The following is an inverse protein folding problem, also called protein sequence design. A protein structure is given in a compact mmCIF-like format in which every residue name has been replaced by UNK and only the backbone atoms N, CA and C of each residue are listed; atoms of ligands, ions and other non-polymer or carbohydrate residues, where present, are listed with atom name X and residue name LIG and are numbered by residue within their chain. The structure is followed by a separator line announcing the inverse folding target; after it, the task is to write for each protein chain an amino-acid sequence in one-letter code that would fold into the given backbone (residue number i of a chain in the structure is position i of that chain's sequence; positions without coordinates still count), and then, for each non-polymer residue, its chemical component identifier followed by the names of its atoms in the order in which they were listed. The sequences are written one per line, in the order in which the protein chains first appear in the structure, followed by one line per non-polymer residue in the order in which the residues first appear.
data_IF_342015060229
#
_entry.id   IF_342015060229
#
_cell.length_a   1.000
_cell.length_b   1.000
_cell.length_c   1.000
_cell.angle_alpha   90.00
_cell.angle_beta   90.00
_cell.angle_gamma   90.00
#
_symmetry.space_group_name_H-M   'P 1'
#
loop_
_entity.id
_entity.type
_entity.pdbx_description
1 polymer ?
#
# COMPACT_ATOMS: atom_id res chain seq x y z
N UNK A 1 -28.17 -0.56 -6.56
CA UNK A 1 -27.00 0.09 -6.52
C UNK A 1 -25.92 0.00 -6.81
N UNK A 2 -25.14 0.82 -7.00
CA UNK A 2 -24.29 1.76 -7.86
C UNK A 2 -23.10 0.45 -8.00
N UNK A 3 -23.24 -0.46 -8.68
CA UNK A 3 -22.18 -1.31 -9.28
C UNK A 3 -20.72 -0.48 -9.30
N UNK A 4 -20.05 -0.11 -8.75
CA UNK A 4 -18.78 0.08 -8.86
C UNK A 4 -18.10 -0.91 -9.39
N UNK A 5 -17.49 -1.22 -10.01
CA UNK A 5 -16.34 -2.38 -10.61
C UNK A 5 -15.69 -2.44 -9.11
N UNK A 6 -16.06 -4.10 -8.89
CA UNK A 6 -15.35 -4.61 -8.20
C UNK A 6 -13.84 -3.94 -7.74
N UNK A 7 -12.88 -4.01 -8.46
CA UNK A 7 -11.53 -3.77 -8.73
C UNK A 7 -11.37 -2.40 -8.59
N UNK A 8 -12.29 -1.27 -8.83
CA UNK A 8 -12.11 0.17 -8.52
C UNK A 8 -11.56 0.41 -7.32
N UNK A 9 -12.19 0.21 -6.49
CA UNK A 9 -11.32 0.63 -4.59
C UNK A 9 -9.96 0.60 -5.02
N UNK A 10 -9.55 -0.51 -5.02
CA UNK A 10 -8.18 -0.94 -5.37
C UNK A 10 -6.75 0.19 -5.89
N UNK A 11 -7.70 0.20 -7.46
CA UNK A 11 -7.13 1.53 -8.23
C UNK A 11 -7.24 2.36 -7.75
N UNK A 12 -8.18 2.76 -6.76
CA UNK A 12 -7.94 4.63 -6.14
C UNK A 12 -6.66 4.66 -5.61
N UNK A 13 -6.00 3.77 -4.81
CA UNK A 13 -4.81 4.07 -4.81
C UNK A 13 -3.66 4.68 -5.29
N UNK A 14 -3.51 4.70 -6.20
CA UNK A 14 -2.89 4.96 -7.32
C UNK A 14 -3.17 6.99 -8.05
N UNK A 15 -4.10 6.85 -7.05
CA UNK A 15 -4.21 8.72 -6.92
C UNK A 15 -3.52 9.10 -5.74
N UNK A 16 -2.91 8.37 -4.66
CA UNK A 16 -1.51 8.78 -3.82
C UNK A 16 -0.18 9.28 -4.13
N UNK A 17 0.31 8.71 -5.01
CA UNK A 17 1.12 9.32 -6.16
C UNK A 17 0.72 10.53 -6.36
N UNK A 18 0.36 10.90 -7.52
CA UNK A 18 0.05 12.37 -7.49
C UNK A 18 -0.27 13.35 -6.33
N UNK A 19 -0.80 12.81 -5.41
CA UNK A 19 -1.24 13.49 -4.35
C UNK A 19 0.19 13.59 -3.70
N UNK A 20 0.95 12.66 -3.81
CA UNK A 20 2.40 13.14 -3.17
C UNK A 20 3.34 14.23 -3.88
N UNK A 21 3.03 14.27 -5.10
CA UNK A 21 3.97 14.68 -5.86
C UNK A 21 2.91 16.74 -5.86
N UNK A 22 1.90 16.44 -5.78
CA UNK A 22 0.79 17.76 -5.34
C UNK A 22 2.05 18.27 -3.62
N UNK A 23 1.90 17.80 -2.91
CA UNK A 23 2.03 18.04 -1.25
C UNK A 23 4.25 18.11 -1.63
N UNK A 24 4.79 17.87 -2.77
CA UNK A 24 6.23 17.92 -2.82
C UNK A 24 6.19 19.50 -3.63
N UNK A 25 5.56 19.68 -4.35
CA UNK A 25 5.31 20.56 -5.11
C UNK A 25 5.28 22.20 -4.88
N UNK A 26 3.83 22.07 -4.28
CA UNK A 26 3.19 22.82 -2.81
C UNK A 26 3.75 23.60 -1.68
N UNK A 27 4.16 22.27 -1.15
CA UNK A 27 4.28 22.56 0.43
C UNK A 27 2.64 22.86 1.13
N UNK A 28 3.19 23.40 2.19
CA UNK A 28 2.11 23.68 3.28
C UNK A 28 0.76 22.72 3.44
N UNK A 29 -0.54 22.90 3.48
CA UNK A 29 -1.51 22.40 4.02
C UNK A 29 -1.67 20.91 2.91
N UNK A 30 -1.00 21.22 2.03
CA UNK A 30 -1.19 20.18 0.42
C UNK A 30 -0.41 19.22 1.17
N UNK A 31 0.49 18.95 2.00
CA UNK A 31 1.17 17.62 2.24
C UNK A 31 0.00 16.95 3.77
N UNK A 32 -0.81 17.49 3.78
CA UNK A 32 -1.42 16.67 4.96
C UNK A 32 -2.44 15.64 3.75
N UNK A 33 -2.74 16.35 2.95
CA UNK A 33 -3.28 15.02 1.62
C UNK A 33 -3.20 13.77 1.82
N UNK A 34 -2.18 14.03 1.57
CA UNK A 34 -1.14 12.01 1.98
C UNK A 34 -1.66 11.28 3.16
N UNK A 35 -1.73 11.47 4.12
CA UNK A 35 -1.84 11.05 5.46
C UNK A 35 -3.41 10.88 5.45
N UNK A 36 -4.28 12.01 4.91
CA UNK A 36 -5.63 12.03 5.07
C UNK A 36 -6.25 11.25 4.09
N UNK A 37 -5.93 11.35 2.81
CA UNK A 37 -6.48 10.34 1.86
C UNK A 37 -6.35 8.70 2.09
N UNK A 38 -5.10 8.76 2.67
CA UNK A 38 -5.05 7.37 3.12
C UNK A 38 -5.65 6.62 4.16
N UNK A 39 -5.48 6.97 4.80
CA UNK A 39 -6.31 6.82 6.15
C UNK A 39 -8.26 6.56 5.95
N UNK A 40 -8.26 7.73 5.45
CA UNK A 40 -9.92 7.99 5.28
C UNK A 40 -10.86 7.57 3.91
N UNK A 41 -9.29 7.10 2.72
CA UNK A 41 -10.75 7.53 1.57
C UNK A 41 -11.14 5.82 1.70
N UNK A 42 -10.92 5.41 1.98
CA UNK A 42 -11.57 3.78 2.12
C UNK A 42 -13.10 3.89 2.88
N UNK A 43 -12.53 4.67 3.97
CA UNK A 43 -14.02 4.47 5.30
C UNK A 43 -14.93 5.49 4.52
N UNK A 44 -14.46 6.62 3.93
CA UNK A 44 -15.28 7.21 2.98
C UNK A 44 -16.48 6.75 1.83
N UNK A 45 -15.46 5.99 0.87
CA UNK A 45 -16.16 5.54 0.07
C UNK A 45 -17.10 3.95 0.71
N UNK A 46 -16.75 3.26 1.46
CA UNK A 46 -17.40 2.40 1.99
C UNK A 46 -18.66 3.11 3.01
N UNK A 47 -18.86 4.76 3.26
CA UNK A 47 -19.96 5.28 3.81
C UNK A 47 -20.96 5.75 2.58
N UNK A 48 -20.07 5.65 1.51
CA UNK A 48 -20.83 6.47 0.62
C UNK A 48 -21.27 5.19 -0.31
N UNK A 49 -21.18 4.10 -0.30
CA UNK A 49 -21.24 3.25 -1.74
C UNK A 49 -22.20 2.37 -0.54
N UNK A 50 -21.37 1.81 0.51
CA UNK A 50 -22.32 0.80 1.16
C UNK A 50 -20.88 -0.74 1.02
N UNK A 51 -21.07 -0.87 2.44
CA UNK A 51 -19.81 -2.14 2.13
C UNK A 51 -20.40 -3.13 1.53
N UNK A 52 -19.33 -3.74 0.48
CA UNK A 52 -19.32 -5.22 -0.07
C UNK A 52 -19.49 -6.39 0.62
N UNK A 53 -20.57 -6.98 1.00
CA UNK A 53 -20.58 -8.01 1.33
C UNK A 53 -20.72 -9.21 1.00
N UNK A 54 -20.23 -9.69 -0.60
CA UNK A 54 -19.69 -10.75 -0.98
C UNK A 54 -19.01 -11.22 -1.03
N UNK A 55 -19.30 -12.84 -0.68
CA UNK A 55 -18.31 -13.72 -0.82
C UNK A 55 -17.75 -14.10 -2.08
N UNK A 56 -16.47 -14.07 -2.64
CA UNK A 56 -16.17 -14.62 -3.52
C UNK A 56 -16.26 -15.88 -4.13
N UNK A 57 -16.40 -16.37 -4.91
CA UNK A 57 -16.25 -17.66 -5.36
C UNK A 57 -15.02 -17.68 -5.29
N UNK A 58 -14.52 -18.94 -4.48
CA UNK A 58 -13.26 -19.58 -4.62
C UNK A 58 -12.99 -20.41 -6.24
N UNK A 59 -14.17 -20.69 -7.22
CA UNK A 59 -13.94 -21.41 -8.41
C UNK A 59 -13.56 -19.96 -9.26
N UNK A 60 -14.13 -18.91 -9.03
CA UNK A 60 -13.19 -18.03 -9.98
C UNK A 60 -12.25 -18.04 -10.84
N UNK A 61 -12.42 -17.94 -12.28
CA UNK A 61 -10.96 -18.16 -12.67
C UNK A 61 -9.80 -17.10 -12.76
N UNK A 62 -8.76 -17.15 -12.77
CA UNK A 62 -7.70 -16.08 -12.63
C UNK A 62 -7.67 -15.56 -13.30
N UNK A 63 -8.25 -14.91 -14.58
CA UNK A 63 -8.13 -13.60 -15.73
C UNK A 63 -9.26 -13.10 -15.40
N UNK A 64 -10.17 -13.49 -14.52
CA UNK A 64 -11.19 -12.27 -14.05
C UNK A 64 -10.78 -11.79 -12.81
N UNK A 65 -9.45 -12.08 -12.29
CA UNK A 65 -8.89 -11.52 -10.70
C UNK A 65 -7.51 -10.65 -11.62
N UNK A 66 -7.73 -10.42 -13.14
CA UNK A 66 -6.71 -9.35 -13.37
C UNK A 66 -6.21 -7.88 -13.44
N UNK A 67 -7.39 -7.54 -13.09
CA UNK A 67 -7.51 -5.88 -12.66
C UNK A 67 -6.57 -6.01 -11.29
N UNK A 68 -6.84 -6.59 -10.41
CA UNK A 68 -6.68 -6.70 -9.00
C UNK A 68 -5.20 -6.91 -8.81
N UNK A 69 -5.16 -7.87 -9.58
CA UNK A 69 -3.40 -8.38 -9.80
C UNK A 69 -2.59 -7.24 -10.39
N UNK A 70 -3.10 -6.49 -11.79
CA UNK A 70 -2.53 -5.72 -12.32
C UNK A 70 -1.76 -4.53 -11.23
N UNK A 71 -2.87 -3.74 -10.33
CA UNK A 71 -2.12 -3.12 -9.13
C UNK A 71 -1.34 -3.19 -8.74
N UNK A 72 -0.98 -4.68 -7.68
CA UNK A 72 -0.35 -5.31 -7.04
C UNK A 72 0.64 -5.26 -7.86
N UNK A 73 1.25 -5.92 -8.94
CA UNK A 73 2.15 -5.20 -9.55
C UNK A 73 3.22 -4.14 -10.22
N UNK A 74 1.92 -3.69 -10.51
CA UNK A 74 2.51 -1.76 -10.89
C UNK A 74 2.76 -1.26 -9.51
N UNK A 75 2.26 -1.49 -8.23
CA UNK A 75 2.80 -0.81 -7.21
C UNK A 75 4.17 -0.81 -6.44
N UNK A 76 4.90 -1.80 -7.03
CA UNK A 76 6.49 -1.38 -6.86
C UNK A 76 7.04 -0.50 -7.57
N UNK A 77 7.10 -0.30 -8.92
CA UNK A 77 7.54 0.46 -9.67
C UNK A 77 7.40 1.86 -9.21
N UNK A 78 6.08 1.92 -9.26
CA UNK A 78 5.37 3.31 -8.71
C UNK A 78 5.95 3.66 -7.57
N UNK A 79 5.89 2.96 -6.41
CA UNK A 79 6.15 3.79 -5.37
C UNK A 79 7.86 3.70 -5.36
N UNK A 80 8.97 2.74 -5.91
CA UNK A 80 10.20 3.34 -6.25
C UNK A 80 10.62 4.44 -6.46
N UNK A 81 9.74 4.70 -7.87
CA UNK A 81 10.20 5.70 -8.30
C UNK A 81 9.42 6.99 -7.55
N UNK A 82 8.54 7.18 -6.67
CA UNK A 82 7.95 8.05 -5.99
C UNK A 82 9.04 8.52 -4.72
N UNK A 83 9.39 7.13 -4.09
CA UNK A 83 10.69 7.10 -3.51
C UNK A 83 12.11 7.79 -3.61
N UNK A 84 12.37 7.07 -4.88
CA UNK A 84 13.38 7.75 -5.73
C UNK A 84 13.41 9.47 -6.08
N UNK A 85 12.35 9.90 -6.57
CA UNK A 85 12.05 11.61 -6.92
C UNK A 85 12.05 12.40 -5.46
N UNK A 86 11.08 11.79 -4.58
CA UNK A 86 11.37 12.13 -3.49
C UNK A 86 12.79 12.43 -2.52
N UNK A 87 13.69 11.16 -2.51
CA UNK A 87 14.71 11.70 -1.95
C UNK A 87 15.79 12.62 -3.03
N UNK A 88 15.24 12.68 -4.22
CA UNK A 88 15.92 13.36 -4.79
C UNK A 88 15.71 15.31 -4.89
N UNK A 89 14.25 15.34 -4.88
CA UNK A 89 13.75 16.31 -4.93
C UNK A 89 13.49 17.25 -3.38
N UNK A 90 13.06 16.03 -2.56
CA UNK A 90 12.78 16.86 -1.21
C UNK A 90 13.69 17.67 -0.63
N UNK A 91 15.14 17.56 -0.76
CA UNK A 91 16.13 17.73 -0.07
C UNK A 91 16.16 19.34 -0.23
N UNK A 92 16.63 19.46 -1.68
CA UNK A 92 16.75 20.46 -2.35
C UNK A 92 15.47 21.74 -2.46
N UNK A 93 14.46 20.88 -2.28
CA UNK A 93 13.28 22.05 -2.76
C UNK A 93 13.70 23.33 -1.50
N UNK A 94 13.85 24.37 -1.78
CA UNK A 94 13.91 25.75 -0.87
C UNK A 94 12.66 26.23 -0.16
N UNK A 95 11.33 26.05 -0.99
CA UNK A 95 10.20 26.45 -0.74
C UNK A 95 9.98 25.46 0.37
N UNK A 96 10.03 24.27 0.91
CA UNK A 96 9.51 23.78 1.99
C UNK A 96 10.78 23.57 3.26
N UNK A 97 9.81 24.02 4.49
CA UNK A 97 10.79 24.40 5.64
C UNK A 97 11.02 22.78 5.96
N UNK A 98 11.88 22.87 6.87
CA UNK A 98 12.39 21.51 7.93
C UNK A 98 11.12 20.95 8.67
N UNK A 99 10.15 21.17 8.93
CA UNK A 99 8.83 20.58 9.10
C UNK A 99 8.13 19.90 7.56
N UNK A 100 8.22 20.80 7.18
CA UNK A 100 7.77 20.02 5.56
C UNK A 100 7.87 19.21 5.20
N UNK A 101 9.07 19.23 5.36
CA UNK A 101 10.26 18.13 4.63
C UNK A 101 10.04 16.72 5.67
N UNK A 102 10.26 17.11 6.64
CA UNK A 102 9.47 15.38 8.14
C UNK A 102 8.18 15.40 7.19
N UNK A 103 7.27 16.32 7.18
CA UNK A 103 6.00 15.72 7.19
C UNK A 103 5.59 14.82 5.93
N UNK A 104 6.41 15.25 5.15
CA UNK A 104 6.02 14.61 3.68
C UNK A 104 6.75 12.96 3.28
N UNK A 105 7.91 13.52 4.30
CA UNK A 105 8.63 12.02 3.84
C UNK A 105 7.91 11.34 5.01
N UNK A 106 7.03 11.57 6.22
CA UNK A 106 6.04 10.76 6.85
C UNK A 106 4.87 9.96 5.99
N UNK A 107 4.56 11.10 5.47
CA UNK A 107 3.07 10.91 4.26
C UNK A 107 3.49 9.58 3.40
N UNK A 108 4.87 9.78 2.64
CA UNK A 108 5.51 8.89 2.15
C UNK A 108 5.74 7.44 2.58
N UNK A 109 5.77 7.69 4.56
CA UNK A 109 6.02 5.97 5.22
C UNK A 109 4.37 5.75 5.20
N UNK A 110 3.08 6.88 5.37
CA UNK A 110 2.35 6.37 5.55
C UNK A 110 1.89 5.86 3.89
N UNK A 111 1.82 6.37 3.09
CA UNK A 111 1.25 5.23 1.90
C UNK A 111 1.83 4.08 1.58
N UNK A 112 3.85 4.15 2.00
CA UNK A 112 4.20 2.82 1.24
C UNK A 112 3.63 2.08 2.64
N UNK A 113 3.37 2.30 4.26
CA UNK A 113 3.13 1.22 5.01
C UNK A 113 1.66 0.81 4.47
N UNK A 114 0.58 1.70 4.45
CA UNK A 114 -0.50 1.13 4.51
C UNK A 114 -1.01 0.51 3.12
N UNK A 115 -0.47 0.60 2.00
CA UNK A 115 -0.83 -0.07 1.03
C UNK A 115 0.54 -0.64 0.15
N UNK A 116 1.95 -0.54 0.24
CA UNK A 116 2.80 -0.99 -0.24
C UNK A 116 2.99 -2.33 1.07
N UNK A 117 3.44 -2.33 2.32
CA UNK A 117 3.34 -3.52 2.95
C UNK A 117 1.46 -4.23 2.67
N UNK A 118 0.69 -3.87 2.37
CA UNK A 118 -0.79 -4.79 2.26
C UNK A 118 -0.54 -5.50 0.55
N UNK A 119 0.11 -5.20 -0.60
CA UNK A 119 -0.19 -5.34 -1.72
C UNK A 119 1.70 -6.38 -1.28
N UNK A 120 2.75 -5.54 -1.08
CA UNK A 120 3.46 -7.06 -0.67
C UNK A 120 3.48 -8.06 0.14
N UNK A 121 2.15 -7.71 1.02
CA UNK A 121 1.39 -8.97 1.82
C UNK A 121 0.87 -10.01 0.77
N UNK A 122 0.24 -9.43 0.14
CA UNK A 122 -0.76 -10.50 -1.23
C UNK A 122 -0.05 -10.60 -2.15
N UNK A 123 1.68 -10.31 -2.15
CA UNK A 123 2.17 -11.08 -3.31
C UNK A 123 3.21 -11.59 -3.12
N UNK A 124 3.25 -12.03 -1.75
CA UNK A 124 4.26 -13.36 -1.14
C UNK A 124 3.62 -14.15 -0.81
N UNK A 125 2.04 -14.47 -0.77
CA UNK A 125 1.25 -15.83 -1.30
C UNK A 125 1.17 -16.01 -2.02
N UNK A 126 1.08 -15.35 -3.47
CA UNK A 126 1.24 -15.78 -4.69
C UNK A 126 2.28 -16.76 -4.96
N UNK A 127 2.12 -18.37 -6.18
CA UNK A 127 3.49 -18.80 -6.29
C UNK A 127 4.06 -18.08 -7.42
N UNK A 128 3.78 -17.56 -8.31
CA UNK A 128 4.76 -16.70 -9.24
C UNK A 128 6.11 -15.96 -8.72
N UNK A 129 7.24 -16.67 -8.81
CA UNK A 129 8.15 -15.57 -8.90
C UNK A 129 8.23 -14.70 -9.28
N UNK A 130 8.18 -13.42 -9.86
CA UNK A 130 7.98 -12.55 -9.77
C UNK A 130 7.21 -11.97 -9.21
N UNK A 131 5.96 -12.12 -8.61
CA UNK A 131 5.71 -11.32 -7.45
C UNK A 131 6.11 -11.60 -6.55
N UNK A 132 6.60 -13.13 -6.14
CA UNK A 132 7.32 -12.92 -4.24
C UNK A 132 8.94 -11.76 -4.62
N UNK A 133 9.40 -11.68 -5.90
CA UNK A 133 10.35 -10.98 -5.89
C UNK A 133 9.82 -9.41 -5.60
N UNK A 134 9.13 -8.73 -6.28
CA UNK A 134 8.26 -7.55 -6.35
C UNK A 134 8.06 -7.52 -4.60
N UNK A 135 7.53 -8.48 -3.86
CA UNK A 135 7.21 -8.24 -2.63
C UNK A 135 8.22 -8.03 -1.61
N UNK A 136 9.02 -8.84 -2.07
CA UNK A 136 10.87 -8.54 -1.15
C UNK A 136 10.88 -7.36 -1.32
N UNK A 137 11.40 -6.79 -2.47
CA UNK A 137 11.59 -5.38 -3.28
C UNK A 137 10.90 -4.29 -2.31
N UNK A 138 9.15 -4.41 -2.26
CA UNK A 138 8.71 -3.71 -1.75
C UNK A 138 8.65 -3.69 -0.35
N UNK A 139 9.07 -4.73 0.38
CA UNK A 139 9.48 -4.83 1.97
C UNK A 139 10.81 -3.86 2.49
N UNK A 140 11.79 -4.54 1.37
CA UNK A 140 13.20 -3.74 1.47
C UNK A 140 13.05 -2.36 0.67
N UNK A 141 11.50 -1.61 0.53
CA UNK A 141 11.74 -0.16 0.40
C UNK A 141 11.32 0.53 1.64
N UNK A 142 10.74 -0.78 2.93
CA UNK A 142 9.90 0.16 3.97
C UNK A 142 10.82 -0.34 4.87
N UNK A 143 12.39 -0.99 4.48
CA UNK A 143 13.26 -1.45 5.63
C UNK A 143 12.67 -2.65 6.52
N UNK A 144 11.99 -3.33 5.67
CA UNK A 144 11.18 -4.64 6.52
C UNK A 144 11.13 -5.90 5.75
N UNK A 145 12.71 -6.23 5.01
CA UNK A 145 12.40 -7.27 4.34
C UNK A 145 12.36 -8.24 4.99
N UNK A 146 12.46 -8.80 6.07
CA UNK A 146 12.10 -10.19 6.80
C UNK A 146 10.90 -9.97 7.18
N UNK A 147 9.66 -9.34 6.72
CA UNK A 147 8.11 -9.75 6.53
C UNK A 147 8.30 -11.27 6.30
N UNK A 148 8.50 -11.58 4.96
CA UNK A 148 7.78 -12.89 4.38
C UNK A 148 8.18 -13.96 4.80
N UNK A 149 9.30 -13.56 5.68
CA UNK A 149 9.74 -15.20 6.50
C UNK A 149 8.76 -15.19 7.88
N UNK A 150 8.58 -14.06 8.17
CA UNK A 150 8.06 -14.19 9.46
C UNK A 150 6.53 -14.70 9.23
N UNK A 151 6.27 -13.99 8.18
CA UNK A 151 4.59 -14.08 7.65
C UNK A 151 4.20 -15.69 7.01
N UNK A 152 5.33 -16.11 5.84
CA UNK A 152 5.11 -17.04 5.64
C UNK A 152 4.93 -18.49 6.16
N UNK A 153 6.49 -18.51 7.28
CA UNK A 153 6.96 -19.70 8.29
C UNK A 153 7.33 -19.57 9.38
N UNK A 154 6.69 -18.63 10.06
CA UNK A 154 6.38 -18.39 11.13
C UNK A 154 4.66 -17.94 11.44
N UNK A 155 3.47 -17.25 11.36
CA UNK A 155 2.90 -16.66 11.73
C UNK A 155 1.72 -17.82 10.77
N UNK A 156 1.80 -17.79 9.88
CA UNK A 156 0.74 -18.70 8.74
C UNK A 156 0.42 -20.59 9.36
N UNK A 157 2.21 -20.84 10.06
CA UNK A 157 2.18 -22.13 10.30
C UNK A 157 1.35 -22.42 12.30
N UNK A 158 1.70 -21.00 13.02
CA UNK A 158 1.21 -21.25 14.06
C UNK A 158 0.30 -20.57 14.83
N UNK A 159 -0.09 -19.45 13.43
CA UNK A 159 -1.20 -18.62 14.33
C UNK A 159 -2.05 -19.13 15.25
N UNK A 160 -2.89 -18.58 16.30
CA UNK A 160 -3.34 -18.73 17.16
C UNK A 160 -2.52 -19.91 18.28
N UNK A 161 -1.37 -19.64 18.11
CA UNK A 161 -0.87 -20.34 19.50
C UNK A 161 0.41 -19.64 19.80
N UNK A 162 0.91 -20.10 21.18
CA UNK A 162 2.21 -19.28 21.62
C UNK A 162 3.74 -18.83 21.14
N UNK A 163 4.07 -19.73 19.72
CA UNK A 163 4.99 -19.76 18.79
C UNK A 163 4.57 -18.41 17.70
N UNK A 164 3.30 -17.85 17.99
CA UNK A 164 3.05 -16.79 17.06
C UNK A 164 3.64 -15.86 17.56
N UNK A 165 4.41 -14.84 17.32
CA UNK A 165 4.49 -13.84 18.17
C UNK A 165 3.73 -12.78 18.18
N UNK A 166 2.56 -12.23 16.90
CA UNK A 166 1.49 -11.62 16.52
C UNK A 166 0.57 -12.07 16.76
N UNK A 167 0.64 -13.30 17.32
CA UNK A 167 -1.19 -14.03 17.68
C UNK A 167 -1.27 -13.30 19.28
N UNK A 168 -2.53 -12.62 19.00
CA UNK A 168 -3.83 -12.22 19.91
C UNK A 168 -3.49 -13.19 20.95
N UNK A 169 -2.95 -12.80 22.13
CA UNK A 169 -3.23 -13.50 23.73
C UNK A 169 -4.45 -13.11 24.18
N UNK A 170 -4.84 -12.16 24.50
CA UNK A 170 -5.96 -11.67 24.88
C UNK A 170 -7.09 -11.38 24.19
#
# INVERSE_FOLDING_TARGET
MSRIPNPLPFWLSLCLPPLAVVGMVRGGWTIALLPVSTWWLFMILDAITGPNTENPDPATPDHAMAAHRLVTLIWFPVQATLLALMLWYVPQASHLDAGEKIAIFFGMGVVSGTIGITYGHELMHQKSRLERWLADLLMASVLYSHFRSEHLRVHHIHIGTPRDPVTARY
#
